data_IF_119474446227
#
_entry.id   IF_119474446227
#
_cell.length_a   1.000
_cell.length_b   1.000
_cell.length_c   1.000
_cell.angle_alpha   90.00
_cell.angle_beta   90.00
_cell.angle_gamma   90.00
#
_symmetry.space_group_name_H-M   'P 1'
#
loop_
_entity.id
_entity.type
_entity.pdbx_description
1 polymer ?
#
# COMPACT_ATOMS: atom_id res chain seq x y z
N UNK A 1 4.91 3.79 7.98
CA UNK A 1 6.02 5.13 7.40
C UNK A 1 6.47 4.64 6.34
N UNK A 2 7.01 5.63 5.51
CA UNK A 2 8.09 5.56 5.01
C UNK A 2 9.63 5.60 5.47
N UNK A 3 10.54 4.65 5.89
CA UNK A 3 11.81 4.38 6.20
C UNK A 3 13.32 5.17 5.76
N UNK A 4 12.29 5.30 4.18
CA UNK A 4 13.51 6.76 3.65
C UNK A 4 14.02 7.58 4.77
N UNK A 5 14.93 8.47 3.83
CA UNK A 5 15.88 9.39 4.71
C UNK A 5 15.80 9.82 5.63
N UNK A 6 14.67 10.67 6.10
CA UNK A 6 14.00 11.03 7.23
C UNK A 6 13.03 10.54 7.98
N UNK A 7 12.46 9.04 7.84
CA UNK A 7 11.40 8.60 7.97
C UNK A 7 12.06 8.25 9.52
N UNK A 8 13.00 7.42 9.82
CA UNK A 8 13.90 6.91 10.68
C UNK A 8 13.31 8.04 12.37
N UNK A 9 13.53 9.49 11.69
CA UNK A 9 13.73 10.63 12.58
C UNK A 9 12.41 11.12 13.03
N UNK A 10 12.03 10.75 12.00
CA UNK A 10 10.05 11.35 12.40
C UNK A 10 9.79 10.23 13.76
N UNK A 11 9.66 8.85 13.22
CA UNK A 11 9.57 7.75 14.24
C UNK A 11 10.18 8.18 16.01
N UNK A 12 11.60 8.30 15.97
CA UNK A 12 11.86 8.47 17.20
C UNK A 12 11.31 9.85 17.36
N UNK A 13 10.88 10.93 17.15
CA UNK A 13 10.72 12.16 17.63
C UNK A 13 8.59 11.69 18.27
N UNK A 14 8.18 10.95 17.31
CA UNK A 14 6.67 10.70 17.60
C UNK A 14 7.08 9.73 18.88
N UNK A 15 7.77 9.03 18.84
CA UNK A 15 7.73 7.98 20.28
C UNK A 15 8.25 8.66 21.74
N UNK A 16 8.89 10.26 21.21
CA UNK A 16 9.38 11.16 22.44
C UNK A 16 9.01 12.31 22.42
N UNK A 17 8.05 12.67 21.78
CA UNK A 17 7.29 13.74 22.59
C UNK A 17 5.98 13.70 23.47
N UNK A 18 5.79 14.08 24.46
CA UNK A 18 4.86 13.64 25.57
C UNK A 18 3.66 14.04 24.87
N UNK A 19 3.19 14.71 24.10
CA UNK A 19 1.73 14.67 23.25
C UNK A 19 1.23 13.69 22.91
N UNK A 20 2.06 13.00 22.33
CA UNK A 20 1.93 11.43 21.62
C UNK A 20 2.60 10.23 22.50
N UNK A 21 2.98 10.42 24.00
CA UNK A 21 3.08 9.17 24.72
C UNK A 21 1.72 8.58 25.18
N UNK A 22 0.06 9.09 24.91
CA UNK A 22 -1.11 8.54 25.33
C UNK A 22 -1.46 8.05 24.44
N UNK A 23 -0.80 7.77 22.91
CA UNK A 23 -1.44 7.32 21.70
C UNK A 23 -0.45 5.76 21.65
N UNK A 24 0.57 5.52 22.63
CA UNK A 24 0.85 4.20 22.78
C UNK A 24 1.78 3.59 21.39
N UNK A 25 2.46 4.29 20.82
CA UNK A 25 2.49 4.56 19.43
C UNK A 25 3.56 3.07 19.02
N UNK A 26 4.86 2.95 20.25
CA UNK A 26 5.41 1.80 20.31
C UNK A 26 4.75 0.53 19.91
N UNK A 27 5.39 -0.22 19.30
CA UNK A 27 5.06 -1.64 18.27
C UNK A 27 3.80 -1.85 17.43
N UNK A 28 3.05 0.22 17.25
CA UNK A 28 1.85 0.09 16.43
C UNK A 28 2.77 1.02 15.03
N UNK A 29 3.61 1.74 15.11
CA UNK A 29 4.08 1.71 13.87
C UNK A 29 5.09 1.28 13.63
N UNK A 30 4.70 1.14 12.11
CA UNK A 30 5.27 0.01 10.99
C UNK A 30 6.46 1.14 9.52
N UNK A 31 7.02 0.91 10.24
CA UNK A 31 8.04 1.46 9.03
C UNK A 31 8.23 0.77 7.51
N UNK A 32 8.36 0.85 6.75
CA UNK A 32 8.75 0.46 5.41
C UNK A 32 9.44 1.05 4.25
N UNK A 33 10.79 0.11 4.06
CA UNK A 33 11.04 0.51 2.92
C UNK A 33 11.11 0.23 1.11
N UNK A 34 10.71 1.28 0.93
CA UNK A 34 9.74 1.72 -0.82
C UNK A 34 10.88 0.89 -1.63
N UNK A 35 12.14 1.03 -1.04
CA UNK A 35 13.15 0.78 -2.36
C UNK A 35 13.37 -0.77 -2.53
N UNK A 36 12.97 -1.74 -0.84
CA UNK A 36 12.89 -2.74 -0.45
C UNK A 36 12.31 -3.82 -1.44
N UNK A 37 12.15 -4.89 -0.71
CA UNK A 37 11.65 -6.39 -1.18
C UNK A 37 10.30 -6.78 0.10
N UNK A 38 8.93 -6.60 -0.06
CA UNK A 38 8.53 -6.83 0.94
C UNK A 38 8.06 -8.72 0.64
N UNK A 39 7.60 -9.19 1.62
CA UNK A 39 7.31 -10.76 1.74
C UNK A 39 5.99 -10.84 1.76
N UNK A 40 4.94 -11.45 1.05
CA UNK A 40 4.04 -11.62 0.74
C UNK A 40 3.35 -13.17 1.06
N UNK A 41 3.89 -13.99 0.98
CA UNK A 41 3.32 -15.16 1.32
C UNK A 41 4.85 -16.06 1.72
N UNK A 42 4.61 -17.91 2.15
CA UNK A 42 5.45 -18.76 1.93
C UNK A 42 4.84 -19.79 1.23
N UNK A 43 4.93 -20.17 -0.42
CA UNK A 43 4.26 -20.91 -1.09
C UNK A 43 5.33 -22.19 -0.94
N UNK A 44 4.80 -23.50 -0.79
CA UNK A 44 5.63 -24.31 -0.94
C UNK A 44 6.97 -24.89 -0.12
N UNK A 45 7.17 -23.73 0.94
CA UNK A 45 8.76 -23.25 1.53
C UNK A 45 9.56 -22.29 1.23
N UNK A 46 9.12 -21.88 -0.24
CA UNK A 46 9.68 -20.27 -0.75
C UNK A 46 8.64 -19.17 -0.48
N UNK A 47 9.35 -18.43 0.17
CA UNK A 47 9.47 -16.67 0.34
C UNK A 47 9.00 -16.38 -0.98
N UNK A 48 7.61 -15.75 -1.31
CA UNK A 48 7.81 -15.07 -2.54
C UNK A 48 7.90 -13.14 -1.77
N UNK A 49 8.73 -13.07 -2.62
CA UNK A 49 9.04 -11.30 -2.26
C UNK A 49 8.56 -10.83 -3.96
N UNK A 50 8.06 -9.43 -3.24
CA UNK A 50 8.10 -8.57 -4.63
C UNK A 50 8.33 -7.01 -3.76
N UNK A 51 8.91 -6.47 -4.98
CA UNK A 51 9.10 -5.24 -4.89
C UNK A 51 8.00 -4.00 -3.71
N UNK A 52 8.57 -3.59 -2.80
CA UNK A 52 7.77 -3.03 -2.25
C UNK A 52 6.89 -1.66 -2.80
N UNK A 53 7.41 -0.60 -3.57
CA UNK A 53 6.57 0.24 -4.22
C UNK A 53 5.90 -0.26 -5.29
N UNK A 54 6.59 -1.53 -5.57
CA UNK A 54 5.39 -2.25 -7.15
C UNK A 54 4.46 -2.70 -6.87
N UNK A 55 4.60 -3.29 -5.60
CA UNK A 55 3.73 -4.22 -4.76
C UNK A 55 2.65 -3.17 -4.26
N UNK A 56 2.97 -2.56 -3.35
CA UNK A 56 1.65 -1.22 -2.76
C UNK A 56 1.27 -0.04 -3.75
N UNK A 57 1.73 -0.32 -4.97
CA UNK A 57 0.99 0.48 -6.28
C UNK A 57 0.00 -0.22 -6.80
N UNK A 58 0.16 -1.63 -7.01
CA UNK A 58 -0.44 -2.39 -7.99
C UNK A 58 -2.00 -2.61 -6.72
N UNK A 59 -1.49 -2.46 -5.20
CA UNK A 59 -2.77 -2.68 -4.04
C UNK A 59 -3.55 -1.62 -4.20
N UNK A 60 -3.17 -0.22 -4.40
CA UNK A 60 -4.06 0.72 -4.83
C UNK A 60 -4.56 0.62 -5.74
N UNK A 61 -4.08 -0.03 -7.43
CA UNK A 61 -4.70 -0.30 -8.53
C UNK A 61 -6.03 -0.76 -8.29
N UNK A 62 -5.39 -2.00 -8.13
CA UNK A 62 -6.85 -3.02 -7.75
C UNK A 62 -7.74 -2.46 -6.52
N UNK A 63 -7.54 -1.85 -5.76
CA UNK A 63 -8.57 -1.30 -4.62
C UNK A 63 -9.49 -0.09 -5.68
N UNK A 64 -8.88 0.62 -6.56
CA UNK A 64 -9.44 1.73 -7.73
C UNK A 64 -10.58 1.19 -8.77
N UNK A 65 -10.22 0.06 -9.32
CA UNK A 65 -10.61 -0.93 -9.52
C UNK A 65 -11.77 -1.33 -9.46
N UNK A 66 -11.99 -1.70 -7.81
CA UNK A 66 -12.70 -2.31 -7.13
C UNK A 66 -13.81 -1.51 -6.49
N UNK A 67 -13.29 -0.22 -6.72
CA UNK A 67 -14.05 1.11 -6.30
C UNK A 67 -14.27 1.28 -4.47
N UNK A 68 -12.90 0.34 -3.69
CA UNK A 68 -12.75 0.37 -2.52
C UNK A 68 -11.54 1.59 -1.63
N UNK A 69 -11.62 2.57 -2.99
CA UNK A 69 -10.76 3.54 -2.27
C UNK A 69 -11.89 4.55 -2.49
N UNK A 70 -12.31 5.65 -2.16
CA UNK A 70 -12.80 6.60 -2.17
C UNK A 70 -11.83 7.75 -2.03
N UNK A 71 -11.60 8.91 -2.43
CA UNK A 71 -10.54 10.25 -2.21
C UNK A 71 -11.33 11.26 -2.03
N UNK A 72 -11.21 12.46 -0.92
CA UNK A 72 -11.96 13.56 -1.31
C UNK A 72 -12.50 14.45 -2.86
N UNK A 73 -13.26 14.81 -3.35
CA UNK A 73 -13.53 15.36 -4.27
C UNK A 73 -12.99 16.68 -4.83
N UNK A 74 -12.87 17.43 -3.56
CA UNK A 74 -12.34 19.14 -3.31
C UNK A 74 -11.02 19.36 -3.32
N UNK A 75 -10.20 18.07 -3.23
CA UNK A 75 -8.39 18.10 -2.71
C UNK A 75 -8.05 17.69 -3.85
N UNK A 76 -7.87 19.07 -4.72
CA UNK A 76 -7.01 19.56 -5.83
C UNK A 76 -5.23 18.53 -6.00
N UNK A 77 -4.70 18.06 -4.95
CA UNK A 77 -3.32 17.40 -4.77
C UNK A 77 -3.52 16.15 -5.03
N UNK A 78 -4.74 15.93 -3.96
CA UNK A 78 -5.08 14.26 -4.04
C UNK A 78 -5.15 13.94 -5.93
N UNK A 79 -5.81 14.79 -6.76
CA UNK A 79 -5.98 13.89 -8.01
C UNK A 79 -4.70 14.88 -8.60
N UNK A 80 -4.27 15.29 -8.54
CA UNK A 80 -2.92 15.83 -9.20
C UNK A 80 -2.02 15.01 -9.23
N UNK A 81 -1.80 14.56 -7.78
CA UNK A 81 -0.97 12.72 -7.78
C UNK A 81 -1.32 12.36 -8.56
N UNK A 82 -2.53 11.60 -8.13
CA UNK A 82 -3.11 10.14 -8.38
C UNK A 82 -3.23 10.00 -10.12
N UNK A 83 -3.64 11.33 -10.76
CA UNK A 83 -3.50 11.00 -11.96
C UNK A 83 -2.27 12.01 -12.85
N UNK A 84 -1.36 12.14 -12.47
CA UNK A 84 0.11 12.56 -13.34
C UNK A 84 0.89 11.67 -12.80
N UNK A 85 1.15 10.56 -11.51
CA UNK A 85 2.20 9.82 -11.09
C UNK A 85 2.42 8.62 -12.23
N UNK A 86 3.42 8.16 -13.13
CA UNK A 86 4.19 7.86 -13.88
C UNK A 86 5.22 6.95 -13.63
N UNK A 87 5.32 6.16 -14.05
CA UNK A 87 6.80 5.07 -14.77
C UNK A 87 7.37 4.82 -15.42
N UNK A 88 8.30 4.12 -15.75
CA UNK A 88 9.29 3.84 -16.77
C UNK A 88 9.86 2.70 -16.27
N UNK A 89 9.93 1.85 -17.53
CA UNK A 89 10.05 0.65 -17.44
C UNK A 89 11.43 0.27 -18.12
N UNK A 90 12.51 0.26 -16.99
CA UNK A 90 14.07 -0.36 -17.62
C UNK A 90 14.17 -1.46 -17.26
N UNK A 91 15.16 -2.20 -18.25
CA UNK A 91 15.06 -3.86 -18.10
C UNK A 91 13.92 -4.46 -17.00
N UNK A 92 12.92 -4.57 -17.31
CA UNK A 92 11.85 -5.37 -16.69
C UNK A 92 12.15 -4.57 -15.23
N UNK A 93 12.67 -3.77 -15.25
CA UNK A 93 12.07 -3.08 -13.75
C UNK A 93 11.13 -1.92 -13.74
N UNK A 94 10.33 -1.44 -13.00
CA UNK A 94 9.48 -0.57 -13.05
C UNK A 94 10.02 0.56 -12.03
N UNK A 95 10.22 2.05 -12.75
CA UNK A 95 10.69 2.98 -11.81
C UNK A 95 9.68 4.18 -12.10
N UNK A 96 9.25 4.38 -10.52
CA UNK A 96 8.35 5.18 -10.48
C UNK A 96 8.91 6.84 -10.43
N UNK A 97 7.92 7.40 -11.04
CA UNK A 97 8.40 9.02 -10.68
C UNK A 97 8.57 9.66 -9.89
N UNK A 98 9.32 10.55 -9.49
CA UNK A 98 9.99 11.17 -8.15
C UNK A 98 9.25 12.34 -7.73
N UNK A 99 9.08 13.20 -6.68
CA UNK A 99 8.78 14.13 -6.66
C UNK A 99 7.16 14.68 -6.97
N UNK A 100 6.46 14.80 -6.06
CA UNK A 100 4.62 14.87 -5.98
C UNK A 100 4.06 13.67 -5.70
N UNK A 101 4.21 12.51 -5.09
CA UNK A 101 4.11 11.42 -4.79
C UNK A 101 4.00 11.30 -3.30
N UNK A 102 3.67 11.98 -2.30
CA UNK A 102 3.84 11.92 -0.69
C UNK A 102 2.18 11.63 -0.15
N UNK A 103 1.53 11.76 -1.21
CA UNK A 103 -0.25 11.53 -1.13
C UNK A 103 -0.29 10.00 -1.48
N UNK A 104 0.22 9.66 -2.55
CA UNK A 104 0.25 9.00 -2.75
C UNK A 104 1.75 7.11 -2.07
N UNK A 105 2.43 7.89 -1.49
CA UNK A 105 3.23 7.08 -0.50
C UNK A 105 2.95 6.94 0.80
N UNK A 106 2.11 8.10 1.47
CA UNK A 106 0.98 7.72 2.26
C UNK A 106 -0.16 7.03 2.36
N UNK A 107 -0.80 6.80 0.84
CA UNK A 107 -1.97 5.86 0.33
C UNK A 107 -1.20 4.53 0.66
N UNK A 108 0.05 4.59 -0.18
CA UNK A 108 0.74 3.23 0.23
C UNK A 108 1.31 2.31 0.68
N UNK A 109 1.83 3.40 2.10
CA UNK A 109 1.94 2.79 3.38
C UNK A 109 0.73 2.24 3.97
N UNK A 110 -0.85 3.15 3.86
CA UNK A 110 -1.87 2.55 4.57
C UNK A 110 -2.59 1.02 3.63
N UNK A 111 -2.37 1.31 2.35
CA UNK A 111 -2.71 0.14 2.15
C UNK A 111 -1.81 -1.33 2.00
N UNK A 112 -0.57 -1.18 2.47
CA UNK A 112 0.03 -2.21 3.07
C UNK A 112 -0.21 -2.77 4.02
N UNK A 113 -0.21 -1.85 5.17
CA UNK A 113 -0.54 -2.19 6.15
C UNK A 113 -2.01 -3.21 6.78
N UNK A 114 -3.06 -2.57 5.86
CA UNK A 114 -4.30 -3.08 5.33
C UNK A 114 -4.12 -4.79 4.62
N UNK A 115 -3.25 -4.58 4.10
CA UNK A 115 -3.10 -6.18 3.25
C UNK A 115 -2.17 -6.80 3.90
N UNK A 116 -1.45 -6.85 5.26
CA UNK A 116 -0.67 -7.41 6.19
C UNK A 116 -1.49 -7.57 7.08
N UNK A 117 -2.69 -7.00 7.73
CA UNK A 117 -3.43 -7.15 8.60
C UNK A 117 -4.74 -8.50 7.80
N UNK A 118 -4.34 -8.48 6.53
CA UNK A 118 -5.51 -9.67 5.89
C UNK A 118 -4.87 -10.48 5.68
N UNK A 119 -3.81 -11.04 5.73
CA UNK A 119 -2.23 -12.32 5.85
C UNK A 119 -2.46 -12.73 7.31
N UNK A 120 -2.18 -11.96 8.28
CA UNK A 120 -2.42 -12.49 9.72
C UNK A 120 -3.23 -13.42 9.58
N UNK A 121 -4.99 -13.20 10.03
CA UNK A 121 -5.68 -14.20 9.87
C UNK A 121 -5.61 -15.47 9.37
N UNK A 122 -4.75 -15.66 7.97
CA UNK A 122 -4.86 -16.61 7.08
C UNK A 122 -4.24 -18.39 7.83
N UNK A 123 -5.69 -18.66 8.79
CA UNK A 123 -5.70 -19.90 9.01
C UNK A 123 -7.28 -19.72 8.39
N UNK A 124 -7.05 -20.69 7.62
CA UNK A 124 -8.90 -20.73 6.90
C UNK A 124 -8.73 -19.44 5.17
N UNK A 125 -8.46 -19.95 4.30
CA UNK A 125 -8.91 -19.28 2.71
C UNK A 125 -10.14 -19.64 2.56
N UNK A 126 -10.65 -18.84 3.39
CA UNK A 126 -12.53 -18.93 2.35
C UNK A 126 -12.69 -18.29 1.13
N UNK A 127 -12.16 -19.06 0.14
CA UNK A 127 -12.97 -18.77 -1.30
C UNK A 127 -13.86 -18.51 -1.24
N UNK A 128 -14.16 -16.95 -1.35
CA UNK A 128 -15.63 -16.83 -2.00
C UNK A 128 -15.75 -16.33 -3.17
N UNK A 129 -16.13 -17.56 -4.08
CA UNK A 129 -16.53 -17.48 -5.37
C UNK A 129 -17.88 -17.10 -5.56
N UNK A 130 -17.96 -15.72 -5.19
CA UNK A 130 -19.56 -15.13 -6.07
C UNK A 130 -19.62 -15.74 -7.77
N UNK A 131 -20.66 -16.46 -7.70
CA UNK A 131 -20.75 -16.18 -9.29
C UNK A 131 -21.29 -14.87 -9.50
N UNK A 132 -20.74 -14.10 -10.76
CA UNK A 132 -21.02 -13.08 -11.27
C UNK A 132 -22.38 -13.53 -12.50
N UNK A 133 -23.26 -13.54 -11.93
CA UNK A 133 -24.17 -14.06 -12.91
C UNK A 133 -24.99 -12.44 -13.76
N UNK A 134 -24.54 -12.41 -14.71
CA UNK A 134 -24.68 -11.28 -15.61
C UNK A 134 -26.26 -11.48 -16.21
N UNK A 135 -27.61 -11.31 -16.24
CA UNK A 135 -28.33 -11.74 -17.09
C UNK A 135 -28.19 -11.56 -18.59
N UNK A 136 -28.44 -12.56 -19.25
CA UNK A 136 -28.20 -13.04 -20.70
C UNK A 136 -28.56 -11.55 -21.67
N UNK A 137 -27.37 -11.21 -22.71
CA UNK A 137 -27.84 -10.62 -23.41
C UNK A 137 -28.57 -10.55 -24.98
N UNK A 138 -29.05 -11.42 -25.04
CA UNK A 138 -29.96 -11.64 -25.71
C UNK A 138 -31.37 -13.29 -25.58
N UNK A 139 -32.39 -12.38 -26.12
CA UNK A 139 -33.60 -13.25 -26.11
C UNK A 139 -33.82 -13.76 -27.58
#
# INVERSE_FOLDING_TARGET
>A
MDNGGNGLAVVQELLTLDKYKGLELEGRLKGYDFGGMTRLAVRDGKEVKKRTKELMTSLINGALQRKQLIFPSDDLEVEDQFTTHTYTLRDGKIIYSKGNDHIIDAVRCAMLIREEGNLDPVGEEVVSLKPVLTNPVFI
#
